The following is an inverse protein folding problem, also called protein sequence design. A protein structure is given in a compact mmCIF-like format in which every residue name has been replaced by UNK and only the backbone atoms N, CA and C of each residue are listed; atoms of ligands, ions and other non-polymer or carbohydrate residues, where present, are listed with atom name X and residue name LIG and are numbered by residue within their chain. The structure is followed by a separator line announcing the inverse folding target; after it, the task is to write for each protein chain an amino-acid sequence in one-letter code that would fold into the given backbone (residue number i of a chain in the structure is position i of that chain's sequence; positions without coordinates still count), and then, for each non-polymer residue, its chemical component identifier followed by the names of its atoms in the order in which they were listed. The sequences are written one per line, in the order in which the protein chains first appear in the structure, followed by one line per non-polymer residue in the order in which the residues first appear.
data_IF_907531521400
#
_entry.id   IF_907531521400
#
_cell.length_a   1.000
_cell.length_b   1.000
_cell.length_c   1.000
_cell.angle_alpha   90.00
_cell.angle_beta   90.00
_cell.angle_gamma   90.00
#
_symmetry.space_group_name_H-M   'P 1'
#
loop_
_entity.id
_entity.type
_entity.pdbx_description
1 polymer ?
#
# COMPACT_ATOMS: atom_id res chain seq x y z
N UNK A 1 -7.10 -33.06 6.72
CA UNK A 1 -6.78 -32.12 7.79
C UNK A 1 -7.63 -31.10 7.19
N UNK A 2 -8.72 -31.16 8.39
CA UNK A 2 -10.17 -30.33 8.15
C UNK A 2 -9.28 -28.48 8.16
N UNK A 3 -9.45 -27.84 7.00
CA UNK A 3 -9.26 -26.16 7.19
C UNK A 3 -10.59 -25.75 6.97
N UNK A 4 -10.95 -25.34 8.34
CA UNK A 4 -11.54 -24.76 9.01
C UNK A 4 -11.63 -23.15 8.30
N UNK A 5 -12.20 -23.45 7.62
CA UNK A 5 -12.40 -22.04 6.70
C UNK A 5 -12.84 -21.04 7.55
N UNK A 6 -11.54 -20.06 8.18
CA UNK A 6 -11.97 -19.08 9.25
C UNK A 6 -12.49 -18.03 9.01
N UNK A 7 -13.71 -17.64 9.28
CA UNK A 7 -14.62 -16.37 8.79
C UNK A 7 -12.98 -14.97 8.68
N UNK A 8 -13.09 -14.77 7.27
CA UNK A 8 -11.88 -13.45 7.20
C UNK A 8 -12.25 -12.25 8.36
N UNK A 9 -14.08 -12.11 8.43
CA UNK A 9 -14.11 -11.33 9.05
C UNK A 9 -13.49 -11.41 10.34
N UNK A 10 -13.76 -12.28 10.94
CA UNK A 10 -13.41 -12.68 12.07
C UNK A 10 -11.73 -12.44 12.38
N UNK A 11 -10.50 -13.03 11.95
CA UNK A 11 -9.64 -12.91 11.87
C UNK A 11 -8.92 -11.76 11.18
N UNK A 12 -9.52 -10.61 11.08
CA UNK A 12 -9.22 -9.42 10.60
C UNK A 12 -9.24 -8.73 11.91
N UNK A 13 -10.46 -8.98 12.44
CA UNK A 13 -11.17 -8.42 13.56
C UNK A 13 -10.36 -8.84 14.98
N UNK A 14 -9.30 -9.94 14.95
CA UNK A 14 -9.08 -10.61 15.94
C UNK A 14 -7.85 -11.76 15.75
N UNK A 15 -7.41 -11.25 15.28
CA UNK A 15 -5.99 -12.22 14.79
C UNK A 15 -5.51 -12.83 15.83
N UNK A 16 -5.08 -14.21 15.69
CA UNK A 16 -4.39 -14.52 17.01
C UNK A 16 -2.63 -14.12 17.06
N UNK A 17 -2.08 -13.85 18.13
CA UNK A 17 -0.59 -13.43 18.76
C UNK A 17 0.57 -14.12 17.91
N UNK A 18 0.01 -15.66 17.55
CA UNK A 18 1.47 -16.74 17.17
C UNK A 18 0.89 -16.31 15.30
N UNK A 19 -0.05 -15.50 14.43
CA UNK A 19 0.26 -15.84 13.49
C UNK A 19 0.79 -15.25 12.61
N UNK A 20 1.33 -15.25 11.23
CA UNK A 20 2.64 -14.71 10.80
C UNK A 20 1.69 -13.08 9.79
N UNK A 21 2.78 -11.82 10.61
CA UNK A 21 2.65 -10.59 10.11
C UNK A 21 2.07 -10.56 8.44
N UNK A 22 1.64 -11.62 7.44
CA UNK A 22 1.14 -11.39 6.48
C UNK A 22 0.36 -12.66 6.27
N UNK A 23 -0.84 -12.65 6.21
CA UNK A 23 -1.84 -13.35 6.40
C UNK A 23 -2.17 -13.89 4.96
N UNK A 24 -2.28 -15.04 4.42
CA UNK A 24 -3.02 -15.37 2.81
C UNK A 24 -3.92 -15.87 3.14
N UNK A 25 -5.35 -16.10 2.62
CA UNK A 25 -6.20 -16.77 2.80
C UNK A 25 -7.70 -16.74 1.71
N UNK A 26 -7.78 -18.18 1.63
CA UNK A 26 -8.88 -18.49 0.30
C UNK A 26 -9.97 -18.47 0.68
N UNK A 27 -11.39 -17.20 0.13
CA UNK A 27 -12.76 -17.76 0.51
C UNK A 27 -13.25 -17.72 -1.13
N UNK A 28 -13.77 -19.24 -1.42
CA UNK A 28 -14.03 -19.23 -2.85
C UNK A 28 -12.77 -18.84 -3.77
N UNK A 29 -13.34 -18.28 -4.93
CA UNK A 29 -11.69 -18.02 -5.86
C UNK A 29 -11.68 -16.51 -5.65
N UNK A 30 -11.74 -15.81 -4.50
CA UNK A 30 -10.50 -14.91 -3.79
C UNK A 30 -9.94 -15.07 -3.01
N UNK A 31 -8.89 -14.46 -3.36
CA UNK A 31 -7.64 -14.34 -2.48
C UNK A 31 -7.53 -13.11 -1.64
N UNK A 32 -7.70 -13.46 -0.17
CA UNK A 32 -7.38 -12.29 0.96
C UNK A 32 -5.74 -12.48 1.11
N UNK A 33 -5.50 -10.29 1.15
CA UNK A 33 -4.40 -10.79 2.20
C UNK A 33 -4.37 -9.45 3.45
N UNK A 34 -3.83 -10.26 4.70
CA UNK A 34 -4.23 -9.20 5.44
C UNK A 34 -3.28 -8.96 6.41
N UNK A 35 -2.56 -7.74 6.70
CA UNK A 35 -1.56 -7.29 7.13
C UNK A 35 -1.63 -7.21 8.54
N UNK A 36 -0.86 -7.95 9.25
CA UNK A 36 -1.46 -8.74 10.72
C UNK A 36 0.01 -8.26 11.86
N UNK A 37 0.16 -6.67 11.87
CA UNK A 37 0.61 -6.28 12.92
C UNK A 37 -0.06 -5.01 13.82
N UNK A 38 -1.21 -5.31 14.01
CA UNK A 38 -2.51 -4.23 14.32
C UNK A 38 -1.55 -3.29 15.67
N UNK A 39 -0.71 -3.83 16.53
CA UNK A 39 -0.05 -3.31 17.61
C UNK A 39 1.09 -1.72 17.41
N UNK A 40 1.12 -2.50 15.75
CA UNK A 40 2.20 -1.88 14.79
C UNK A 40 1.69 -0.54 14.07
N UNK A 41 0.24 -0.82 13.91
CA UNK A 41 -0.51 -0.51 13.36
C UNK A 41 -0.55 -0.84 11.33
N UNK A 42 0.01 -2.08 11.69
CA UNK A 42 0.50 -2.77 10.56
C UNK A 42 1.61 -2.00 9.39
N UNK A 43 2.39 -1.79 10.22
CA UNK A 43 3.48 -1.19 9.69
C UNK A 43 4.41 -2.32 8.83
N UNK A 44 4.69 -2.16 8.13
CA UNK A 44 5.22 -2.80 6.75
C UNK A 44 7.49 -3.26 7.13
N UNK A 45 7.37 -4.27 7.43
CA UNK A 45 8.29 -5.21 7.61
C UNK A 45 9.19 -5.66 6.27
N UNK A 46 10.68 -5.96 5.84
CA UNK A 46 10.27 -6.74 4.67
C UNK A 46 10.15 -8.05 4.80
N UNK A 47 10.25 -8.88 5.99
CA UNK A 47 9.12 -10.17 5.33
C UNK A 47 7.69 -9.97 5.33
N UNK A 48 7.04 -8.72 5.54
CA UNK A 48 5.55 -9.03 4.94
C UNK A 48 5.87 -8.24 3.63
N UNK A 49 6.71 -7.43 3.23
CA UNK A 49 7.05 -7.40 1.71
C UNK A 49 7.38 -8.35 0.67
N UNK A 50 8.21 -9.11 1.05
CA UNK A 50 8.38 -10.49 0.46
C UNK A 50 7.23 -11.26 0.23
N UNK A 51 6.42 -11.65 1.30
CA UNK A 51 5.60 -12.04 1.54
C UNK A 51 4.08 -11.94 0.20
N UNK A 52 3.81 -10.48 0.24
CA UNK A 52 2.92 -10.02 -0.42
C UNK A 52 3.34 -10.31 -2.04
N UNK A 53 4.94 -10.19 -2.34
CA UNK A 53 5.47 -10.74 -3.67
C UNK A 53 4.82 -12.07 -3.73
N UNK A 54 5.51 -12.87 -3.33
CA UNK A 54 4.99 -14.54 -3.14
C UNK A 54 3.55 -14.73 -3.10
N UNK A 55 2.64 -14.16 -2.24
CA UNK A 55 1.43 -14.12 -2.68
C UNK A 55 0.89 -13.84 -3.80
N UNK A 56 0.93 -12.39 -4.87
CA UNK A 56 1.04 -12.23 -5.62
C UNK A 56 1.32 -13.50 -7.19
N UNK A 57 2.84 -13.91 -7.33
CA UNK A 57 3.18 -14.91 -7.94
C UNK A 57 2.05 -16.22 -7.76
N UNK A 58 1.71 -16.76 -6.56
CA UNK A 58 0.85 -17.82 -6.33
C UNK A 58 -0.04 -17.25 -6.93
N UNK A 59 -0.94 -15.89 -6.80
CA UNK A 59 -2.53 -15.25 -7.49
C UNK A 59 -1.96 -16.02 -8.83
N UNK A 60 -0.80 -15.16 -9.38
CA UNK A 60 -1.13 -15.52 -11.25
C UNK A 60 -1.14 -16.93 -11.29
N UNK A 61 -0.66 -17.96 -10.82
CA UNK A 61 -0.41 -19.23 -11.09
C UNK A 61 -1.47 -19.93 -10.92
N UNK A 62 -1.96 -19.65 -9.86
CA UNK A 62 -3.62 -20.24 -9.60
C UNK A 62 -4.70 -19.85 -10.62
N UNK A 63 -5.27 -20.79 -11.11
CA UNK A 63 -6.30 -19.96 -12.21
C UNK A 63 -7.56 -20.33 -11.71
N UNK A 64 -7.93 -20.73 -10.81
CA UNK A 64 -8.53 -20.67 -9.80
C UNK A 64 -9.22 -19.48 -8.95
N UNK A 65 -8.30 -18.62 -8.55
CA UNK A 65 -8.44 -17.23 -8.12
C UNK A 65 -8.82 -16.56 -9.31
N UNK A 66 -10.25 -15.66 -8.86
CA UNK A 66 -10.86 -14.82 -9.66
C UNK A 66 -10.89 -12.86 -8.93
N UNK A 67 -10.37 -12.59 -7.60
CA UNK A 67 -9.98 -11.39 -7.11
C UNK A 67 -9.11 -11.36 -6.21
N UNK A 68 -8.51 -10.26 -6.10
CA UNK A 68 -7.64 -10.74 -4.63
C UNK A 68 -7.82 -9.39 -3.47
N UNK A 69 -8.36 -9.21 -2.61
CA UNK A 69 -8.77 -8.28 -1.89
C UNK A 69 -7.33 -8.11 -0.57
N UNK A 70 -7.18 -6.79 -0.62
CA UNK A 70 -5.66 -6.34 0.76
C UNK A 70 -6.73 -5.19 1.44
N UNK A 71 -6.58 -6.04 2.89
CA UNK A 71 -6.90 -5.01 4.12
C UNK A 71 -5.73 -5.19 5.67
N UNK A 72 -5.61 -4.64 6.66
CA UNK A 72 -5.28 -4.47 7.68
C UNK A 72 -5.98 -5.35 8.59
N UNK A 73 -5.25 -6.12 9.70
CA UNK A 73 -6.17 -6.73 10.79
C UNK A 73 -6.09 -5.30 11.88
N UNK A 74 -7.31 -5.83 12.67
CA UNK A 74 -7.54 -5.01 13.88
C UNK A 74 -8.32 -3.63 13.83
N UNK A 75 -8.64 -3.35 12.45
CA UNK A 75 -9.99 -2.22 12.47
C UNK A 75 -9.10 -1.00 12.47
N UNK A 76 -7.89 -0.88 12.74
CA UNK A 76 -7.27 0.47 13.67
C UNK A 76 -6.74 1.07 12.26
N UNK A 77 -6.16 0.63 11.26
CA UNK A 77 -4.89 1.10 9.82
C UNK A 77 -5.14 0.00 9.26
N UNK A 78 -5.73 0.31 7.38
CA UNK A 78 -4.86 -0.47 6.52
C UNK A 78 -3.24 -0.90 6.68
N UNK A 79 -2.32 0.19 6.84
CA UNK A 79 -0.84 0.14 6.71
C UNK A 79 -0.24 1.22 7.01
N UNK A 80 0.34 1.82 8.11
CA UNK A 80 0.68 2.72 8.73
C UNK A 80 2.25 2.91 7.68
N UNK A 81 2.33 2.66 6.79
CA UNK A 81 4.30 2.67 6.14
C UNK A 81 4.98 1.56 6.48
N UNK A 82 6.24 1.59 6.39
CA UNK A 82 7.25 1.01 6.34
C UNK A 82 7.25 0.90 8.12
N UNK A 83 7.89 -0.18 8.29
CA UNK A 83 8.58 -0.21 9.85
C UNK A 83 10.26 0.75 9.92
N UNK A 84 10.05 2.07 10.33
CA UNK A 84 10.89 2.77 10.68
C UNK A 84 12.18 2.16 11.19
N UNK A 85 12.06 1.22 12.43
CA UNK A 85 13.35 0.89 12.90
C UNK A 85 14.50 0.32 11.67
N UNK A 86 14.14 -0.27 10.39
CA UNK A 86 14.67 -1.01 9.28
C UNK A 86 15.61 0.36 8.67
N UNK A 87 14.94 1.46 8.71
CA UNK A 87 16.15 2.28 8.30
C UNK A 87 17.24 2.80 9.43
N UNK A 88 17.85 2.26 10.36
CA UNK A 88 19.04 2.42 11.08
C UNK A 88 20.14 2.19 10.68
N UNK A 89 19.73 0.96 9.85
CA UNK A 89 21.28 0.34 9.49
C UNK A 89 21.78 1.27 8.11
N UNK A 90 20.62 2.35 7.43
CA UNK A 90 21.59 2.77 6.42
C UNK A 90 22.37 3.74 6.61
N UNK A 91 23.39 3.35 5.40
CA UNK A 91 24.98 4.39 5.72
C UNK A 91 25.09 4.40 4.22
N UNK A 92 24.98 3.65 3.77
CA UNK A 92 25.88 3.96 1.85
C UNK A 92 24.52 4.14 0.93
N UNK A 93 24.40 4.78 0.31
CA UNK A 93 23.74 5.61 -1.35
C UNK A 93 22.94 3.99 -1.83
N UNK A 94 23.73 3.00 -1.85
CA UNK A 94 23.41 1.41 -2.13
C UNK A 94 22.11 1.06 -1.30
N UNK A 95 22.01 1.16 0.35
CA UNK A 95 21.01 1.10 1.03
C UNK A 95 19.96 1.76 0.39
N UNK A 96 20.31 3.25 -0.02
CA UNK A 96 18.80 4.17 -0.12
C UNK A 96 18.31 3.72 -1.50
N UNK A 97 19.23 3.25 -2.38
CA UNK A 97 18.67 2.92 -4.18
C UNK A 97 18.09 1.35 -3.97
N UNK A 98 18.65 0.65 -3.28
CA UNK A 98 18.36 -0.88 -2.72
C UNK A 98 16.61 -1.00 -2.18
N UNK A 99 16.54 0.06 -1.12
CA UNK A 99 15.45 -0.14 -0.60
C UNK A 99 14.42 0.54 -1.36
N UNK A 100 14.65 1.62 -2.38
CA UNK A 100 13.59 1.77 -3.54
C UNK A 100 13.43 1.16 -4.31
N UNK A 101 14.41 0.54 -4.95
CA UNK A 101 13.82 -0.50 -5.69
C UNK A 101 13.52 -1.78 -5.32
N UNK A 102 13.55 -2.37 -4.12
CA UNK A 102 12.88 -3.26 -3.44
C UNK A 102 10.98 -2.55 -3.25
N UNK A 103 10.90 -1.52 -3.02
CA UNK A 103 9.52 -1.06 -2.62
C UNK A 103 9.32 -0.95 -4.34
N UNK A 104 9.53 -0.66 -5.48
CA UNK A 104 9.31 -0.43 -6.70
C UNK A 104 8.90 -1.92 -7.21
N UNK A 105 9.72 -3.22 -7.14
CA UNK A 105 9.36 -4.34 -7.08
C UNK A 105 8.20 -5.08 -6.79
N UNK A 106 7.98 -4.54 -5.50
CA UNK A 106 6.67 -5.23 -4.78
C UNK A 106 5.46 -4.56 -5.40
N UNK A 107 5.46 -2.72 -5.70
CA UNK A 107 4.41 -2.63 -5.73
C UNK A 107 4.65 -2.27 -7.73
N UNK A 108 5.27 -3.11 -8.36
CA UNK A 108 5.22 -3.36 -10.05
C UNK A 108 4.45 -4.83 -9.72
N UNK A 109 4.77 -5.84 -8.86
CA UNK A 109 4.31 -7.28 -8.74
C UNK A 109 3.15 -7.03 -8.15
N UNK A 110 2.04 -6.44 -7.79
CA UNK A 110 1.00 -6.37 -7.21
C UNK A 110 0.49 -5.73 -8.45
N UNK A 111 0.86 -5.01 -9.10
CA UNK A 111 -0.50 -4.27 -10.54
C UNK A 111 0.21 -5.14 -11.41
N UNK A 112 0.97 -6.47 -11.42
CA UNK A 112 0.93 -6.84 -12.46
C UNK A 112 0.33 -8.34 -12.24
N UNK A 113 -0.20 -8.35 -11.25
CA UNK A 113 -0.99 -9.42 -10.66
C UNK A 113 -2.60 -9.59 -11.83
N UNK A 114 -2.63 -10.47 -12.07
CA UNK A 114 -3.68 -10.59 -13.46
C UNK A 114 -5.29 -11.13 -13.33
N UNK A 115 -5.39 -11.05 -11.84
CA UNK A 115 -6.72 -10.89 -11.53
C UNK A 115 -6.94 -9.31 -11.04
N UNK A 116 -8.26 -8.21 -11.04
CA UNK A 116 -8.77 -7.27 -10.02
C UNK A 116 -8.15 -7.45 -8.88
N UNK A 117 -7.53 -6.73 -8.09
CA UNK A 117 -6.81 -6.14 -6.86
C UNK A 117 -7.85 -4.89 -6.19
N UNK A 118 -8.34 -5.12 -4.83
CA UNK A 118 -9.02 -4.18 -4.27
C UNK A 118 -8.49 -4.06 -2.81
N UNK A 119 -7.83 -2.72 -3.24
CA UNK A 119 -7.54 -2.31 -1.28
C UNK A 119 -8.53 -1.98 -0.37
N UNK A 120 -8.91 -2.67 0.90
CA UNK A 120 -10.29 -2.73 1.27
C UNK A 120 -9.94 -1.49 2.55
N UNK A 121 -9.96 -0.06 2.78
CA UNK A 121 -8.99 0.69 3.75
C UNK A 121 -9.59 1.68 5.09
N UNK A 122 -9.32 0.95 5.93
CA UNK A 122 -9.81 1.06 7.34
C UNK A 122 -8.77 2.46 7.98
N UNK A 123 -8.85 3.17 8.56
CA UNK A 123 -7.78 4.04 9.34
C UNK A 123 -6.91 4.22 8.71
N UNK A 124 -5.40 4.64 9.15
CA UNK A 124 -4.27 4.90 8.73
C UNK A 124 -3.80 4.45 7.39
N UNK A 125 -3.71 4.82 6.07
CA UNK A 125 -3.09 4.55 5.06
C UNK A 125 -1.95 5.35 4.32
N UNK A 126 -0.65 4.94 4.41
CA UNK A 126 0.16 6.16 4.60
C UNK A 126 1.75 5.63 4.34
N UNK A 127 2.35 6.25 4.02
CA UNK A 127 4.05 5.63 3.23
C UNK A 127 3.80 4.47 2.41
N UNK A 128 4.64 3.68 2.46
CA UNK A 128 4.60 2.25 2.52
C UNK A 128 2.99 1.90 1.83
N UNK A 129 1.93 1.88 2.59
CA UNK A 129 0.71 0.85 2.83
C UNK A 129 0.15 2.21 1.57
N UNK A 130 0.15 3.75 1.48
CA UNK A 130 -0.39 4.30 0.29
C UNK A 130 0.15 3.75 -0.75
N UNK A 131 1.42 3.39 -1.09
CA UNK A 131 1.86 2.85 -2.33
C UNK A 131 1.25 1.82 -2.70
N UNK A 132 1.13 1.02 -1.86
CA UNK A 132 0.08 -0.26 -1.82
C UNK A 132 -1.16 -0.05 -2.45
N UNK A 133 -1.99 0.47 -1.78
CA UNK A 133 -3.61 0.71 -2.29
C UNK A 133 -3.46 1.39 -3.36
N UNK A 134 -2.45 2.47 -3.98
CA UNK A 134 -2.18 3.22 -5.12
C UNK A 134 -2.38 2.10 -6.16
N UNK A 135 -1.20 0.90 -6.06
CA UNK A 135 -1.02 -0.24 -6.72
C UNK A 135 -2.16 -1.17 -7.19
N UNK A 136 -3.24 -0.86 -6.28
CA UNK A 136 -4.59 -1.68 -6.77
C UNK A 136 -5.22 -0.85 -7.33
N UNK A 137 -5.90 -2.15 -8.33
CA UNK A 137 -6.84 -1.35 -9.16
C UNK A 137 -7.96 -0.89 -8.60
N UNK A 138 -8.72 -0.88 -7.45
CA UNK A 138 -9.58 -0.49 -6.95
C UNK A 138 -9.73 -0.38 -5.47
N UNK A 139 -10.20 0.55 -5.07
CA UNK A 139 -9.99 1.50 -3.65
C UNK A 139 -11.59 1.53 -2.75
N UNK A 140 -11.59 0.59 -1.32
CA UNK A 140 -13.02 0.92 -1.00
C UNK A 140 -12.11 2.02 0.35
N UNK A 141 -12.83 2.43 1.34
CA UNK A 141 -12.63 3.65 2.11
C UNK A 141 -13.78 2.95 3.14
N UNK A 142 -13.47 3.02 4.42
CA UNK A 142 -14.64 3.41 5.75
C UNK A 142 -14.37 4.91 6.23
N UNK A 143 -15.37 5.27 6.69
CA UNK A 143 -14.91 6.86 7.05
C UNK A 143 -13.96 7.15 7.97
N UNK A 144 -13.01 5.86 8.61
CA UNK A 144 -11.96 6.36 9.72
C UNK A 144 -11.24 6.71 8.56
N UNK A 145 -10.91 6.70 7.41
CA UNK A 145 -9.77 6.36 6.53
C UNK A 145 -9.16 7.48 6.36
N UNK A 146 -7.61 7.20 6.10
CA UNK A 146 -6.81 8.50 6.33
C UNK A 146 -5.51 7.99 5.35
N UNK A 147 -5.54 8.89 3.82
CA UNK A 147 -4.75 8.41 2.97
C UNK A 147 -3.54 9.64 2.59
N UNK A 148 -2.13 9.09 2.45
CA UNK A 148 -1.21 9.94 2.24
C UNK A 148 0.60 9.60 2.91
N UNK A 149 1.03 10.57 1.79
CA UNK A 149 2.83 10.16 2.14
C UNK A 149 3.27 11.70 3.59
N UNK A 150 3.00 11.73 4.71
CA UNK A 150 3.84 12.86 5.27
C UNK A 150 5.05 12.85 5.70
N UNK A 151 5.90 12.00 4.55
CA UNK A 151 7.15 12.01 4.71
C UNK A 151 7.80 13.43 4.90
N UNK A 152 7.27 14.24 4.63
CA UNK A 152 8.52 15.83 4.34
C UNK A 152 8.57 16.35 5.68
N UNK A 153 7.15 15.57 6.83
CA UNK A 153 7.15 16.29 7.98
C UNK A 153 7.65 15.29 8.71
N UNK A 154 7.96 13.83 8.40
CA UNK A 154 7.89 12.66 9.43
C UNK A 154 9.48 12.37 9.21
N UNK A 155 9.98 11.79 7.85
CA UNK A 155 11.51 11.44 7.90
C UNK A 155 12.06 12.27 6.55
N UNK A 156 11.95 12.94 6.10
CA UNK A 156 12.57 13.45 5.43
C UNK A 156 12.87 12.99 4.01
N UNK A 157 12.71 11.96 3.77
CA UNK A 157 13.15 11.16 2.48
C UNK A 157 11.89 11.52 1.18
N UNK A 158 12.01 10.45 0.08
CA UNK A 158 11.13 11.16 -1.09
C UNK A 158 10.69 9.71 -1.54
N UNK A 159 9.98 9.61 -2.43
CA UNK A 159 9.19 8.21 -2.87
C UNK A 159 10.39 8.51 -4.35
N UNK A 160 10.07 7.47 -4.88
CA UNK A 160 10.88 6.69 -6.49
C UNK A 160 9.81 7.63 -7.15
N UNK A 161 10.09 7.71 -8.87
CA UNK A 161 9.66 8.46 -9.86
C UNK A 161 8.56 6.77 -10.27
N UNK A 162 8.49 6.15 -9.68
CA UNK A 162 6.80 5.21 -10.44
C UNK A 162 5.84 5.70 -9.14
N UNK A 163 6.40 5.74 -7.86
CA UNK A 163 5.37 5.86 -6.75
C UNK A 163 4.99 7.63 -7.36
N UNK A 164 5.74 8.78 -7.84
CA UNK A 164 4.94 9.86 -8.26
C UNK A 164 4.38 9.55 -9.41
N UNK A 165 4.42 9.08 -10.29
CA UNK A 165 3.59 8.60 -11.53
C UNK A 165 2.47 7.95 -11.07
N UNK A 166 2.06 7.21 -10.19
CA UNK A 166 1.00 6.45 -9.63
C UNK A 166 0.02 7.56 -9.27
N UNK A 167 0.29 8.47 -8.06
CA UNK A 167 0.02 9.54 -7.54
C UNK A 167 -0.67 10.44 -8.87
N UNK A 168 0.29 10.65 -9.48
CA UNK A 168 0.18 11.73 -10.77
C UNK A 168 -0.88 11.21 -11.75
N UNK A 169 -1.51 10.05 -11.69
CA UNK A 169 -2.15 9.25 -12.19
C UNK A 169 -3.51 9.04 -12.10
N UNK A 170 -3.66 8.73 -10.47
CA UNK A 170 -4.52 8.79 -9.50
C UNK A 170 -5.14 9.95 -8.99
N UNK A 171 -4.48 11.16 -9.01
CA UNK A 171 -4.58 12.14 -7.96
C UNK A 171 -5.12 13.45 -8.92
N UNK A 172 -4.03 13.34 -9.70
CA UNK A 172 -3.90 14.37 -10.89
C UNK A 172 -2.86 15.39 -10.26
N UNK A 173 -2.01 15.85 -11.32
CA UNK A 173 -0.74 16.86 -10.28
C UNK A 173 -0.91 17.83 -9.40
N UNK A 174 -2.08 18.33 -9.09
CA UNK A 174 -2.58 19.21 -8.33
C UNK A 174 -2.51 18.87 -6.96
N UNK A 175 -3.57 17.64 -6.80
CA UNK A 175 -3.82 17.01 -5.52
C UNK A 175 -2.62 16.26 -5.02
N UNK A 176 -1.73 15.68 -6.07
CA UNK A 176 -0.44 15.04 -6.00
C UNK A 176 0.40 16.21 -5.40
N UNK A 177 0.69 17.53 -5.39
CA UNK A 177 1.47 18.39 -5.03
C UNK A 177 1.58 18.86 -3.75
N UNK A 178 -0.16 18.89 -3.17
CA UNK A 178 -0.88 19.56 -2.54
C UNK A 178 -0.07 18.56 -0.66
N UNK A 179 -1.25 17.00 -1.36
CA UNK A 179 -0.57 15.94 0.10
C UNK A 179 0.66 15.75 0.06
N UNK A 180 1.60 15.47 -1.15
CA UNK A 180 3.19 16.15 -0.67
C UNK A 180 3.63 16.82 -0.19
N UNK A 181 3.61 17.85 -0.57
CA UNK A 181 4.14 19.12 -0.23
C UNK A 181 3.64 19.64 1.53
N UNK A 182 2.45 19.78 1.89
CA UNK A 182 1.51 19.97 2.84
C UNK A 182 2.20 18.91 3.78
N UNK A 183 2.68 17.62 3.35
CA UNK A 183 2.80 16.40 4.34
C UNK A 183 1.20 15.69 4.97
N UNK A 184 0.12 16.60 4.51
CA UNK A 184 -1.30 16.19 5.37
C UNK A 184 -1.91 14.89 4.32
N UNK A 185 -3.00 14.11 5.43
CA UNK A 185 -3.75 13.35 4.91
C UNK A 185 -5.09 13.08 4.58
N UNK A 186 -5.38 12.86 3.25
CA UNK A 186 -6.82 12.86 2.41
C UNK A 186 -7.72 12.00 3.73
N UNK A 187 -8.97 12.57 4.07
CA UNK A 187 -10.06 11.98 4.91
C UNK A 187 -10.71 10.86 3.61
N UNK A 188 -11.31 10.10 4.31
CA UNK A 188 -12.30 9.83 3.33
C UNK A 188 -13.28 10.34 2.37
N UNK A 189 -14.04 11.05 2.32
CA UNK A 189 -15.11 11.98 1.75
C UNK A 189 -14.18 12.85 0.48
N UNK A 190 -12.73 13.51 0.95
CA UNK A 190 -11.78 13.80 0.03
C UNK A 190 -11.50 13.06 -1.06
N UNK A 191 -11.02 12.09 -0.52
CA UNK A 191 -10.80 10.76 -1.45
C UNK A 191 -11.78 10.06 -2.31
N UNK A 192 -13.27 9.95 -1.60
CA UNK A 192 -14.42 10.08 -2.50
C UNK A 192 -14.25 10.70 -3.63
N UNK A 193 -14.45 12.00 -3.33
CA UNK A 193 -14.56 13.49 -4.22
C UNK A 193 -13.69 13.52 -5.27
N UNK A 194 -12.19 12.84 -5.11
CA UNK A 194 -11.38 13.17 -6.03
C UNK A 194 -11.09 11.37 -6.87
N UNK A 195 -12.17 10.69 -6.15
CA UNK A 195 -12.22 9.10 -7.44
C UNK A 195 -10.91 8.81 -6.94
N UNK A 196 -10.19 8.73 -5.55
CA UNK A 196 -9.12 7.61 -5.13
C UNK A 196 -9.68 6.45 -4.63
N UNK A 197 -10.76 6.57 -3.86
CA UNK A 197 -12.06 5.57 -4.01
C UNK A 197 -13.19 5.06 -4.52
N UNK A 198 -13.67 4.60 -4.87
CA UNK A 198 -14.90 4.17 -5.44
C UNK A 198 -15.70 4.54 -4.26
N UNK A 199 -15.94 4.17 -2.89
CA UNK A 199 -16.93 3.93 -2.12
C UNK A 199 -16.82 4.20 -1.08
N UNK A 200 -17.28 4.73 -0.02
CA UNK A 200 -16.78 5.07 1.68
C UNK A 200 -18.21 4.42 2.61
N UNK A 201 -17.50 3.60 3.12
CA UNK A 201 -18.89 2.61 4.05
C UNK A 201 -18.30 3.54 5.48
N UNK A 202 -19.85 3.39 6.89
CA UNK A 202 -19.57 3.92 7.94
C UNK A 202 -18.34 2.76 8.84
N UNK A 203 -18.04 1.89 8.62
CA UNK A 203 -17.11 1.62 9.55
C UNK A 203 -16.36 0.33 8.80
N UNK A 204 -15.57 -0.70 9.33
CA UNK A 204 -14.83 -1.71 8.91
C UNK A 204 -15.57 -3.16 8.67
N UNK A 205 -16.57 -3.24 9.40
CA UNK A 205 -17.55 -4.85 8.97
C UNK A 205 -18.34 -4.44 7.87
N UNK A 206 -18.60 -3.42 7.77
CA UNK A 206 -19.17 -2.73 6.19
C UNK A 206 -18.13 -2.72 5.45
N UNK A 207 -17.19 -2.22 5.34
CA UNK A 207 -16.10 -2.42 4.33
C UNK A 207 -15.63 -4.08 3.80
N UNK A 208 -15.36 -4.76 5.12
CA UNK A 208 -14.97 -6.27 4.49
C UNK A 208 -16.15 -6.84 3.86
N UNK A 209 -17.08 -6.64 4.17
CA UNK A 209 -18.65 -7.45 3.62
C UNK A 209 -18.73 -6.56 2.12
N UNK A 210 -18.51 -5.03 2.11
CA UNK A 210 -18.43 -4.96 0.79
C UNK A 210 -17.65 -4.98 0.00
N UNK A 211 -16.17 -5.42 0.60
CA UNK A 211 -14.98 -5.53 0.19
C UNK A 211 -15.41 -7.15 -0.68
N UNK A 212 -15.85 -8.59 -0.10
CA UNK A 212 -16.20 -9.92 -0.63
C UNK A 212 -17.02 -9.53 -1.72
N UNK A 213 -18.12 -8.53 -1.31
CA UNK A 213 -19.52 -8.47 -2.56
C UNK A 213 -18.72 -8.02 -3.78
N UNK A 214 -17.84 -7.35 -3.46
CA UNK A 214 -17.40 -6.84 -5.15
C UNK A 214 -16.56 -7.67 -5.82
N UNK A 215 -15.43 -8.01 -5.12
CA UNK A 215 -14.62 -8.96 -5.37
C UNK A 215 -15.47 -10.58 -5.86
N UNK A 216 -17.24 -10.97 -5.69
CA UNK A 216 -17.91 -11.71 -6.06
C UNK A 216 -18.09 -11.27 -7.45
N UNK A 217 -18.46 -10.27 -7.37
CA UNK A 217 -19.24 -9.44 -8.56
C UNK A 217 -17.64 -9.58 -9.64
N UNK A 218 -16.80 -9.21 -9.34
CA UNK A 218 -15.62 -9.14 -10.46
C UNK A 218 -15.36 -10.54 -10.56
N UNK A 219 -15.53 -11.57 -9.94
CA UNK A 219 -15.36 -12.93 -10.12
C UNK A 219 -16.23 -13.36 -11.45
N UNK A 220 -17.12 -13.05 -11.36
CA UNK A 220 -18.82 -13.39 -12.70
C UNK A 220 -17.65 -12.70 -13.82
N UNK A 221 -17.00 -11.42 -14.35
CA UNK A 221 -16.80 -10.89 -15.16
C UNK A 221 -15.79 -11.73 -16.24
N UNK A 222 -15.55 -11.61 -17.59
CA UNK A 222 -14.41 -11.84 -18.41
C UNK A 222 -13.16 -11.59 -17.99
N UNK A 223 -12.21 -12.97 -17.72
CA UNK A 223 -11.21 -12.45 -17.43
C UNK A 223 -10.00 -11.78 -17.92
N UNK A 224 -9.84 -12.38 -19.16
CA UNK A 224 -9.15 -11.68 -20.11
C UNK A 224 -9.39 -10.62 -20.17
N UNK A 225 -10.47 -10.15 -20.34
CA UNK A 225 -10.95 -8.17 -20.57
C UNK A 225 -10.80 -7.37 -19.42
N UNK A 226 -11.03 -7.93 -18.23
CA UNK A 226 -10.13 -7.10 -17.02
C UNK A 226 -8.69 -6.93 -17.46
N UNK A 227 -8.05 -8.22 -17.11
CA UNK A 227 -6.82 -8.04 -17.51
C UNK A 227 -6.00 -7.15 -18.32
N UNK A 228 -6.46 -7.31 -19.77
CA UNK A 228 -6.19 -6.49 -21.14
C UNK A 228 -6.46 -5.02 -20.33
N UNK A 229 -7.91 -4.52 -19.67
CA UNK A 229 -7.63 -3.31 -19.44
C UNK A 229 -6.74 -2.63 -18.17
N UNK A 230 -6.60 -3.65 -17.62
CA UNK A 230 -5.58 -3.68 -16.12
C UNK A 230 -3.89 -2.92 -16.83
N UNK A 231 -3.51 -4.23 -18.03
CA UNK A 231 -2.48 -4.11 -18.57
C UNK A 231 -2.54 -2.71 -19.64
N UNK A 232 -3.23 -2.70 -20.33
CA UNK A 232 -3.25 -1.24 -20.75
C UNK A 232 -2.96 0.06 -20.10
N UNK A 233 -3.52 0.16 -18.83
CA UNK A 233 -3.46 1.16 -17.79
C UNK A 233 -1.93 1.21 -17.42
N UNK A 234 -1.62 0.04 -17.43
CA UNK A 234 -0.32 -0.06 -16.63
C UNK A 234 0.80 0.33 -17.83
N UNK A 235 0.33 0.30 -19.18
CA UNK A 235 1.57 0.21 -20.16
C UNK A 235 1.22 2.05 -20.29
N UNK A 236 -0.08 2.71 -20.06
CA UNK A 236 0.22 3.73 -20.63
C UNK A 236 0.56 4.57 -19.32
N UNK A 237 0.96 4.08 -17.85
CA UNK A 237 1.57 4.78 -17.28
C UNK A 237 3.13 5.09 -17.27
N UNK A 238 3.46 3.69 -17.64
CA UNK A 238 4.72 3.97 -18.05
C UNK A 238 5.36 4.58 -18.54
N UNK A 239 4.58 4.86 -20.08
CA UNK A 239 4.86 6.21 -20.50
C UNK A 239 5.37 7.58 -19.88
N UNK A 240 5.19 7.45 -18.96
CA UNK A 240 4.84 8.97 -18.12
C UNK A 240 6.48 8.78 -17.10
N UNK A 241 7.20 7.40 -17.22
CA UNK A 241 8.44 7.48 -16.26
C UNK A 241 9.85 8.00 -17.26
N UNK A 242 10.41 8.95 -17.32
CA UNK A 242 11.46 8.99 -17.81
C UNK A 242 12.57 8.01 -17.33
N UNK A 243 13.48 7.77 -18.18
CA UNK A 243 14.56 6.91 -18.23
C UNK A 243 15.48 7.40 -16.96
N UNK A 244 15.73 6.63 -16.21
CA UNK A 244 16.84 6.97 -15.39
C UNK A 244 16.85 7.80 -13.84
N UNK A 245 15.76 8.47 -13.79
CA UNK A 245 15.27 9.69 -13.44
C UNK A 245 14.98 10.20 -12.37
N UNK A 246 15.70 8.99 -11.36
CA UNK A 246 15.47 9.12 -9.66
C UNK A 246 16.30 9.11 -8.90
N UNK A 247 17.20 8.53 -9.05
CA UNK A 247 18.69 8.23 -7.99
C UNK A 247 19.37 9.20 -7.46
N UNK A 248 19.53 10.66 -8.58
CA UNK A 248 19.80 11.97 -7.82
C UNK A 248 18.72 12.10 -7.14
N UNK A 249 17.41 12.33 -6.93
CA UNK A 249 16.49 12.65 -5.98
C UNK A 249 16.47 12.10 -4.88
N UNK A 250 16.33 10.53 -4.78
CA UNK A 250 16.69 9.31 -3.88
C UNK A 250 18.03 10.13 -2.90
N UNK A 251 18.74 9.64 -3.68
CA UNK A 251 20.54 10.07 -3.03
C UNK A 251 20.54 11.32 -2.24
N UNK A 252 19.93 12.47 -2.85
CA UNK A 252 19.85 13.83 -1.81
C UNK A 252 19.25 14.07 -1.34
N UNK A 253 18.08 13.02 -0.99
CA UNK A 253 16.96 12.50 0.36
C UNK A 253 17.53 11.88 1.40
N UNK A 254 17.69 10.92 0.64
CA UNK A 254 18.08 9.57 1.92
C UNK A 254 19.55 9.73 2.38
N UNK A 255 20.78 10.59 2.12
CA UNK A 255 22.00 10.81 2.05
C UNK A 255 22.15 11.82 3.12
N UNK A 256 20.99 12.58 3.01
CA UNK A 256 21.16 14.21 3.50
C UNK A 256 21.07 13.43 5.66
N UNK A 257 21.71 15.06 6.18
CA UNK A 257 21.47 14.80 7.45
C UNK A 257 20.15 14.73 8.15
N UNK A 258 18.85 15.50 7.49
CA UNK A 258 17.48 15.30 7.11
C UNK A 258 16.88 14.32 7.78
N UNK A 259 17.47 13.27 6.78
CA UNK A 259 17.01 12.42 6.86
C UNK A 259 17.34 11.20 8.04
N UNK A 260 18.74 11.40 8.86
CA UNK A 260 18.67 10.59 10.07
C UNK A 260 17.91 10.98 10.88
N UNK A 261 18.52 12.57 11.46
CA UNK A 261 17.26 13.30 12.07
C UNK A 261 15.76 12.80 11.99
N UNK A 262 15.15 12.48 10.75
CA UNK A 262 13.50 12.23 11.04
C UNK A 262 13.77 11.21 11.13
N UNK A 263 14.81 9.61 10.87
CA UNK A 263 14.34 8.95 11.50
C UNK A 263 14.87 8.56 12.98
N UNK A 264 15.73 9.22 13.71
CA UNK A 264 15.80 9.33 14.99
C UNK A 264 15.12 10.37 16.43
N UNK A 265 14.37 11.14 14.86
CA UNK A 265 13.27 12.04 16.07
C UNK A 265 11.86 11.08 15.62
N UNK A 266 11.71 10.36 14.67
CA UNK A 266 10.56 10.05 14.75
C UNK A 266 10.69 8.60 15.64
N UNK A 267 11.91 7.88 16.07
CA UNK A 267 11.98 6.93 16.59
C UNK A 267 11.76 7.28 18.03
N UNK A 268 12.78 8.52 18.40
CA UNK A 268 12.34 9.16 20.05
C UNK A 268 10.84 10.14 19.98
N UNK A 269 10.16 9.56 18.85
CA UNK A 269 8.50 10.20 18.91
C UNK A 269 8.84 12.14 19.60
N UNK A 270 9.38 12.51 19.02
CA UNK A 270 9.65 13.88 19.29
C UNK A 270 9.74 14.27 17.59
N UNK A 271 9.66 16.02 17.32
CA UNK A 271 9.45 16.28 16.51
C UNK A 271 10.78 16.57 15.94
N UNK A 272 11.28 16.43 14.40
CA UNK A 272 12.46 16.69 13.72
C UNK A 272 13.19 18.44 13.42
N UNK A 273 14.44 18.03 13.63
CA UNK A 273 15.02 19.87 13.12
C UNK A 273 15.50 19.92 12.13
N UNK A 274 14.89 20.60 11.10
CA UNK A 274 15.35 20.32 9.71
C UNK A 274 15.94 21.40 9.71
N UNK A 275 17.07 21.31 8.81
CA UNK A 275 18.63 21.85 8.15
C UNK A 275 18.38 22.28 6.62
N UNK A 276 17.98 21.27 6.02
CA UNK A 276 18.27 21.24 4.34
C UNK A 276 19.72 21.02 4.04
N UNK A 277 20.05 20.27 4.65
CA UNK A 277 21.38 19.43 4.59
C UNK A 277 21.25 18.19 4.36
#
# INVERSE_FOLDING_TARGET
MKDVERDVIELVRAPAEDEDELIALRRGPIQWVVFNRPRARNAMTWHMYERLVEVCEEVNEDRSVRAMVLTGAGGRAFVAGTDISQFRSFSTEKDALDYEARGNHVMYTLETVRVPTIAAIAGPCTGGGAGIAASCDLRLASSSARYGFPIARTLGNCLSMQNYARLFTLLGPARARDILLTARLMDAQEMLACGLVREVVADEESLLARAQELAEELATHAPLTMWASKEAMRRIKERLLPEGADSDLILACYMSRDFKEGVEAFLAKRKPEWRGE
#
